data_IF_914564600966
#
_entry.id   IF_914564600966
#
_cell.length_a   1.000
_cell.length_b   1.000
_cell.length_c   1.000
_cell.angle_alpha   90.00
_cell.angle_beta   90.00
_cell.angle_gamma   90.00
#
_symmetry.space_group_name_H-M   'P 1'
#
loop_
_entity.id
_entity.type
_entity.pdbx_description
1 polymer ?
#
# COMPACT_ATOMS: atom_id res chain seq x y z
N UNK A 1 20.57 7.60 6.67
CA UNK A 1 20.18 6.90 7.19
C UNK A 1 19.96 5.93 5.22
N UNK A 2 19.95 4.37 5.80
CA UNK A 2 20.40 4.04 4.16
C UNK A 2 19.00 4.19 3.70
N UNK A 3 18.35 4.47 2.19
CA UNK A 3 16.78 4.70 1.80
C UNK A 3 16.28 3.24 1.67
N UNK A 4 15.19 2.80 1.52
CA UNK A 4 14.37 1.76 1.84
C UNK A 4 13.68 1.68 0.38
N UNK A 5 13.09 2.93 -0.47
CA UNK A 5 13.22 3.09 -1.43
C UNK A 5 13.96 4.02 -2.37
N UNK A 6 14.23 3.66 -3.20
CA UNK A 6 14.88 4.82 -4.59
C UNK A 6 14.22 4.45 -5.85
N UNK A 7 14.20 5.68 -6.35
CA UNK A 7 13.78 5.58 -7.58
C UNK A 7 14.89 6.49 -8.50
N UNK A 8 15.50 6.39 -9.75
CA UNK A 8 16.32 7.03 -10.30
C UNK A 8 16.06 7.27 -11.82
N UNK A 9 16.17 8.64 -12.32
CA UNK A 9 15.52 8.84 -13.56
C UNK A 9 14.27 8.18 -13.89
N UNK A 10 13.04 7.92 -13.40
CA UNK A 10 12.14 6.64 -13.34
C UNK A 10 11.27 7.43 -14.80
N UNK A 11 10.72 7.26 -15.34
CA UNK A 11 9.79 7.33 -16.67
C UNK A 11 9.26 6.16 -17.11
N UNK A 12 8.11 6.95 -17.24
CA UNK A 12 6.74 5.68 -17.88
C UNK A 12 5.89 6.69 -18.60
N UNK A 13 5.70 6.08 -20.14
CA UNK A 13 5.09 6.61 -21.29
C UNK A 13 4.57 5.38 -21.40
N UNK A 14 2.90 5.50 -21.68
CA UNK A 14 2.02 4.68 -22.01
C UNK A 14 1.34 4.69 -23.71
N UNK A 15 1.54 3.69 -24.43
CA UNK A 15 1.06 3.71 -26.02
C UNK A 15 -0.44 3.73 -25.95
N UNK A 16 -1.31 4.00 -26.78
CA UNK A 16 -2.55 3.65 -26.92
C UNK A 16 -2.83 3.87 -28.30
N UNK A 17 -3.69 3.57 -28.59
CA UNK A 17 -4.15 4.21 -30.28
C UNK A 17 -4.30 5.60 -30.99
N UNK A 18 -4.55 6.40 -29.79
CA UNK A 18 -4.57 7.56 -30.29
C UNK A 18 -3.42 8.57 -29.83
N UNK A 19 -1.49 8.04 -29.68
CA UNK A 19 -0.80 8.56 -29.28
C UNK A 19 0.15 7.91 -27.84
N UNK A 20 0.72 8.44 -27.54
CA UNK A 20 1.64 8.32 -26.52
C UNK A 20 1.44 9.10 -25.60
N UNK A 21 1.26 8.94 -24.06
CA UNK A 21 0.72 9.82 -22.54
C UNK A 21 2.19 9.54 -21.73
N UNK A 22 3.13 10.30 -21.61
CA UNK A 22 4.20 10.66 -20.73
C UNK A 22 3.59 10.80 -19.30
N UNK A 23 3.17 9.86 -18.14
CA UNK A 23 2.90 9.27 -17.50
C UNK A 23 3.57 10.15 -16.06
N UNK A 24 4.97 9.43 -16.09
CA UNK A 24 5.90 9.86 -15.36
C UNK A 24 7.15 10.33 -16.10
N UNK A 25 8.03 11.38 -16.05
CA UNK A 25 9.37 12.07 -16.21
C UNK A 25 9.93 12.58 -16.14
N UNK A 26 11.13 11.64 -15.58
CA UNK A 26 12.73 12.02 -14.96
C UNK A 26 12.22 11.82 -13.52
N UNK A 27 11.48 10.90 -13.14
CA UNK A 27 11.13 11.12 -11.39
C UNK A 27 12.26 10.43 -10.35
N UNK A 28 12.99 11.31 -9.67
CA UNK A 28 14.13 10.47 -8.63
C UNK A 28 13.92 10.87 -7.37
N UNK A 29 13.63 10.01 -6.49
CA UNK A 29 13.33 10.12 -4.91
C UNK A 29 13.91 8.93 -3.99
N UNK A 30 13.74 9.72 -2.97
CA UNK A 30 14.36 8.99 -2.07
C UNK A 30 13.57 8.48 -0.75
N UNK A 31 13.34 7.22 -0.30
CA UNK A 31 12.70 7.09 1.08
C UNK A 31 12.80 6.42 2.03
N UNK A 32 13.58 7.50 3.18
CA UNK A 32 14.15 6.75 4.57
C UNK A 32 13.06 5.09 5.03
N UNK A 33 13.26 4.17 5.19
CA UNK A 33 12.98 3.20 6.23
C UNK A 33 12.38 4.14 7.56
N UNK A 34 10.94 3.23 7.94
CA UNK A 34 10.52 4.13 8.77
C UNK A 34 9.52 5.34 8.89
N UNK A 35 9.82 6.04 7.38
CA UNK A 35 9.18 7.37 7.36
C UNK A 35 7.66 7.06 7.08
N UNK A 36 7.10 7.87 7.06
CA UNK A 36 5.93 8.19 6.54
C UNK A 36 5.74 9.60 5.62
N UNK A 37 5.95 8.76 4.28
CA UNK A 37 6.40 9.89 3.11
C UNK A 37 4.82 10.42 2.42
N UNK A 38 4.45 11.30 2.32
CA UNK A 38 3.66 11.59 1.22
C UNK A 38 3.94 11.79 0.00
N UNK A 39 3.17 11.50 -1.16
CA UNK A 39 3.40 12.26 -2.36
C UNK A 39 1.85 12.64 -2.86
N UNK A 40 2.06 13.91 -3.44
CA UNK A 40 1.07 15.01 -3.94
C UNK A 40 1.08 15.55 -5.40
N UNK A 41 -0.16 15.98 -5.64
CA UNK A 41 -0.37 16.62 -6.92
C UNK A 41 -1.61 16.55 -7.42
N UNK A 42 -1.60 17.31 -8.35
CA UNK A 42 -2.89 17.32 -9.19
C UNK A 42 -3.64 15.82 -9.65
N UNK A 43 -4.89 15.70 -10.04
CA UNK A 43 -5.60 14.80 -10.36
C UNK A 43 -4.65 14.72 -11.82
N UNK A 44 -4.48 13.25 -12.51
CA UNK A 44 -4.12 12.80 -13.75
C UNK A 44 -2.50 13.30 -13.31
N UNK A 45 -1.33 13.82 -12.38
CA UNK A 45 -0.37 13.68 -12.02
C UNK A 45 0.52 12.91 -12.36
N UNK A 46 -0.29 11.99 -12.45
CA UNK A 46 1.39 10.39 -12.69
C UNK A 46 1.04 9.67 -10.94
N UNK A 47 0.41 10.00 -9.99
CA UNK A 47 0.56 9.52 -8.65
C UNK A 47 0.54 7.81 -8.62
N UNK A 48 -1.02 7.85 -8.83
CA UNK A 48 -0.89 6.07 -8.56
C UNK A 48 -0.20 5.09 -9.63
N UNK A 49 0.41 5.71 -10.91
CA UNK A 49 1.44 5.23 -11.71
C UNK A 49 2.62 5.03 -11.38
N UNK A 50 3.00 6.33 -10.20
CA UNK A 50 4.86 6.12 -9.64
C UNK A 50 4.51 5.18 -8.84
N UNK A 51 2.76 4.75 -7.52
CA UNK A 51 3.07 4.23 -6.82
C UNK A 51 3.08 2.46 -7.20
N UNK A 52 2.82 2.41 -8.52
CA UNK A 52 2.64 0.82 -9.60
C UNK A 52 3.46 0.90 -9.81
N UNK A 53 4.77 1.69 -10.02
CA UNK A 53 6.41 1.73 -10.16
C UNK A 53 6.88 0.99 -9.29
N UNK A 54 6.51 1.80 -7.76
CA UNK A 54 7.22 1.05 -6.59
C UNK A 54 7.65 -0.31 -6.00
N UNK A 55 6.56 -1.03 -6.78
CA UNK A 55 6.16 -2.35 -6.22
C UNK A 55 6.13 -3.14 -7.75
N UNK A 56 6.54 -2.65 -8.86
CA UNK A 56 6.47 -3.15 -10.26
C UNK A 56 5.29 -4.04 -10.79
N UNK A 57 4.32 -3.21 -10.11
CA UNK A 57 2.73 -3.54 -10.64
C UNK A 57 2.85 -2.86 -12.30
N UNK A 58 3.21 -1.64 -12.16
CA UNK A 58 3.62 -0.96 -13.72
C UNK A 58 5.28 -1.08 -13.61
N UNK A 59 5.55 -1.31 -14.92
CA UNK A 59 7.28 -1.09 -15.17
C UNK A 59 7.72 -0.12 -15.60
N UNK A 60 8.35 0.30 -15.35
CA UNK A 60 9.17 2.08 -16.08
C UNK A 60 9.46 1.88 -17.45
N UNK A 61 8.84 2.95 -18.08
CA UNK A 61 9.97 2.99 -19.24
C UNK A 61 11.26 3.11 -19.54
N UNK A 62 11.92 3.87 -18.68
CA UNK A 62 12.76 4.00 -18.02
C UNK A 62 13.32 4.56 -16.94
N UNK A 63 14.95 3.99 -16.10
CA UNK A 63 15.24 4.62 -14.76
C UNK A 63 14.84 3.02 -13.79
N UNK A 64 15.36 3.25 -12.75
CA UNK A 64 15.68 2.42 -11.67
C UNK A 64 14.64 2.34 -10.53
N UNK A 65 14.36 1.15 -9.98
CA UNK A 65 13.66 1.60 -9.01
C UNK A 65 14.33 0.06 -7.85
N UNK A 66 14.87 1.11 -6.97
CA UNK A 66 15.32 -0.33 -5.67
C UNK A 66 14.86 -0.04 -4.49
N UNK A 67 14.45 -1.09 -3.82
CA UNK A 67 13.86 -1.26 -2.68
C UNK A 67 14.59 -2.47 -2.04
N UNK A 68 14.70 -1.86 -0.99
CA UNK A 68 16.12 -2.53 0.23
C UNK A 68 17.31 -2.78 -0.61
N UNK A 69 17.61 -2.52 -0.83
CA UNK A 69 19.09 -2.28 -1.82
C UNK A 69 18.99 -3.19 -2.98
N UNK A 70 17.63 -3.48 -3.45
CA UNK A 70 17.50 -4.46 -4.37
C UNK A 70 16.61 -4.14 -5.77
N UNK A 71 17.31 -4.30 -6.89
CA UNK A 71 17.03 -3.58 -8.04
C UNK A 71 16.26 -4.35 -8.43
N UNK A 72 14.46 -3.71 -8.44
CA UNK A 72 13.10 -4.39 -8.74
C UNK A 72 13.45 -5.25 -9.92
N UNK A 73 14.26 -4.17 -10.59
CA UNK A 73 13.98 -4.44 -12.91
C UNK A 73 14.81 -5.66 -13.03
N UNK A 74 15.69 -5.96 -12.19
CA UNK A 74 16.85 -6.69 -12.42
C UNK A 74 16.23 -8.67 -12.20
N UNK A 75 14.86 -8.72 -11.11
CA UNK A 75 14.96 -9.42 -10.30
C UNK A 75 13.39 -10.46 -11.55
N UNK A 76 13.99 -11.73 -11.24
CA UNK A 76 13.11 -12.75 -11.85
C UNK A 76 11.69 -12.92 -11.65
N UNK A 77 10.81 -13.51 -12.45
CA UNK A 77 9.00 -12.93 -11.65
C UNK A 77 9.34 -13.60 -10.05
N UNK A 78 9.82 -15.07 -9.99
CA UNK A 78 9.44 -15.36 -8.72
C UNK A 78 10.05 -14.59 -7.64
N UNK A 79 11.52 -13.87 -7.50
CA UNK A 79 11.96 -13.06 -6.73
C UNK A 79 11.37 -12.03 -6.78
N UNK A 80 10.79 -11.40 -7.81
CA UNK A 80 9.73 -9.97 -7.73
C UNK A 80 8.13 -10.50 -6.71
N UNK A 81 8.07 -11.71 -6.98
CA UNK A 81 6.62 -12.37 -6.27
C UNK A 81 7.30 -12.71 -4.74
N UNK A 82 8.32 -12.72 -4.37
CA UNK A 82 8.88 -12.81 -2.69
C UNK A 82 8.99 -11.21 -2.35
N UNK A 83 9.73 -10.41 -3.37
CA UNK A 83 9.70 -8.95 -2.66
C UNK A 83 8.28 -8.17 -2.43
N UNK A 84 7.31 -8.59 -3.40
CA UNK A 84 6.22 -7.97 -3.01
C UNK A 84 5.13 -8.12 -2.04
N UNK A 85 5.94 -9.76 -1.20
CA UNK A 85 5.20 -9.88 -0.05
C UNK A 85 5.68 -8.79 1.18
N UNK A 86 7.07 -8.14 0.80
CA UNK A 86 7.39 -7.05 1.97
C UNK A 86 6.95 -5.86 1.18
N UNK A 87 6.15 -5.74 0.44
CA UNK A 87 5.59 -4.16 -0.03
C UNK A 87 3.99 -4.89 -0.05
N UNK A 88 3.46 -4.17 1.06
CA UNK A 88 1.60 -3.79 0.69
C UNK A 88 1.15 -3.11 0.54
N UNK A 89 0.09 -3.03 -0.90
CA UNK A 89 -0.44 -2.15 -1.06
C UNK A 89 -1.65 -2.21 -0.45
N UNK A 90 -2.83 -0.88 -0.28
CA UNK A 90 -3.46 -0.72 0.02
C UNK A 90 -4.13 0.82 -1.25
N UNK A 91 -5.13 0.13 -1.69
CA UNK A 91 -6.06 0.29 -2.75
C UNK A 91 -6.99 1.38 -2.29
N UNK A 92 -7.66 2.53 -3.74
CA UNK A 92 -8.91 3.16 -3.35
C UNK A 92 -9.97 2.53 -2.98
N UNK A 93 -10.16 1.48 -3.26
CA UNK A 93 -11.07 0.37 -3.50
C UNK A 93 -10.33 -0.53 -2.92
N UNK A 94 -11.71 -0.88 -1.58
CA UNK A 94 -10.90 -1.91 -0.84
C UNK A 94 -10.63 -3.58 -1.11
N UNK A 95 -10.84 -3.52 -2.21
CA UNK A 95 -10.49 -4.57 -3.43
C UNK A 95 -10.50 -6.35 -2.03
N UNK A 96 -11.78 -6.06 -1.67
CA UNK A 96 -11.83 -7.27 -0.51
C UNK A 96 -12.40 -8.19 -1.16
N UNK A 97 -12.41 -9.41 -0.79
CA UNK A 97 -13.09 -10.99 -1.60
C UNK A 97 -14.26 -11.19 -1.10
N UNK A 98 -15.16 -10.64 -1.68
CA UNK A 98 -17.16 -10.28 -1.17
C UNK A 98 -17.26 -11.75 -0.72
N UNK A 99 -17.14 -12.76 -1.41
CA UNK A 99 -17.25 -14.04 -1.05
C UNK A 99 -17.08 -14.49 -0.01
N UNK A 100 -15.66 -14.32 0.59
CA UNK A 100 -15.47 -14.46 1.80
C UNK A 100 -15.28 -13.57 2.99
N UNK A 101 -15.29 -14.06 4.38
CA UNK A 101 -15.22 -13.97 5.10
C UNK A 101 -14.56 -12.80 5.58
N UNK A 102 -14.23 -11.95 6.75
CA UNK A 102 -13.53 -10.96 7.53
C UNK A 102 -12.17 -12.00 7.63
N UNK A 103 -12.55 -13.08 8.25
CA UNK A 103 -11.33 -13.38 8.47
C UNK A 103 -10.69 -14.19 7.36
N UNK A 104 -11.29 -15.09 6.44
CA UNK A 104 -10.95 -15.54 5.46
C UNK A 104 -10.32 -14.30 4.31
N UNK A 105 -10.40 -13.24 4.08
CA UNK A 105 -9.66 -12.11 3.51
C UNK A 105 -8.32 -11.67 4.12
N UNK A 106 -8.17 -11.60 5.73
CA UNK A 106 -7.22 -11.47 5.87
C UNK A 106 -6.21 -12.78 6.03
N UNK A 107 -6.56 -14.22 6.28
CA UNK A 107 -5.67 -14.95 5.62
C UNK A 107 -5.28 -15.04 4.59
N UNK A 108 -6.32 -14.69 3.58
CA UNK A 108 -5.82 -15.03 2.09
C UNK A 108 -4.27 -15.01 1.65
N UNK A 109 -3.59 -13.98 1.86
CA UNK A 109 -2.31 -13.78 1.84
C UNK A 109 -1.29 -14.44 1.88
N UNK A 110 -2.06 -14.68 3.11
CA UNK A 110 -1.20 -16.31 4.04
C UNK A 110 -1.24 -17.71 3.81
N UNK A 111 -2.67 -17.81 2.99
CA UNK A 111 -2.85 -18.76 1.91
C UNK A 111 -2.18 -19.24 1.15
N UNK A 112 -1.74 -17.70 -0.18
CA UNK A 112 -1.06 -17.46 -1.09
C UNK A 112 0.14 -17.82 -0.57
N UNK A 113 0.74 -17.90 0.54
CA UNK A 113 2.39 -17.74 1.12
C UNK A 113 2.73 -19.07 1.70
N UNK A 114 1.50 -20.12 1.70
CA UNK A 114 1.75 -21.50 1.99
C UNK A 114 1.68 -21.31 3.41
N UNK A 115 1.58 -20.75 3.99
CA UNK A 115 1.17 -20.74 5.68
C UNK A 115 0.00 -21.61 5.68
N UNK A 116 0.52 -22.92 6.65
CA UNK A 116 -0.23 -23.43 7.31
C UNK A 116 -1.86 -22.65 7.74
N UNK A 117 -3.13 -23.35 7.58
CA UNK A 117 -4.51 -22.68 8.16
C UNK A 117 -4.68 -22.46 9.07
N UNK A 118 -4.04 -23.43 10.28
CA UNK A 118 -4.18 -23.11 11.54
C UNK A 118 -3.23 -21.76 12.28
N UNK A 119 -2.07 -21.50 11.67
CA UNK A 119 -1.51 -20.48 11.50
C UNK A 119 -2.32 -19.26 11.44
N UNK A 120 -2.44 -19.17 9.79
CA UNK A 120 -2.92 -18.29 9.13
C UNK A 120 -4.21 -17.27 10.02
N UNK A 121 -5.07 -18.33 10.53
CA UNK A 121 -6.61 -18.16 11.15
C UNK A 121 -5.49 -17.37 12.38
N UNK A 122 -4.72 -17.89 13.28
CA UNK A 122 -4.59 -17.35 14.06
C UNK A 122 -4.13 -15.80 14.02
N UNK A 123 -3.11 -15.55 13.03
CA UNK A 123 -2.32 -14.42 12.29
C UNK A 123 -3.67 -13.65 12.15
N UNK A 124 -4.74 -14.07 11.58
CA UNK A 124 -5.74 -13.28 11.30
C UNK A 124 -6.60 -12.67 12.25
N UNK A 125 -6.72 -13.69 13.54
CA UNK A 125 -7.51 -13.09 14.90
C UNK A 125 -6.65 -11.68 15.19
N UNK A 126 -5.21 -12.06 15.52
CA UNK A 126 -4.01 -10.98 16.64
C UNK A 126 -4.36 -9.73 15.51
N UNK A 127 -4.40 -9.96 14.00
CA UNK A 127 -4.61 -8.78 13.35
C UNK A 127 -6.53 -7.60 13.11
N UNK A 128 -7.35 -8.35 13.51
CA UNK A 128 -8.29 -7.86 13.54
C UNK A 128 -8.57 -7.72 15.27
N UNK A 129 -7.46 -7.65 15.63
CA UNK A 129 -7.83 -7.16 17.51
C UNK A 129 -7.00 -5.53 17.51
N UNK A 130 -5.77 -5.61 16.43
CA UNK A 130 -4.89 -4.62 15.74
C UNK A 130 -5.91 -3.29 15.33
N UNK A 131 -6.88 -3.71 14.65
CA UNK A 131 -8.05 -2.65 13.61
C UNK A 131 -9.06 -3.11 14.45
N UNK A 132 -9.43 -3.28 15.29
CA UNK A 132 -10.50 -3.17 16.23
C UNK A 132 -11.97 -3.81 15.41
N UNK A 133 -11.95 -5.09 14.89
CA UNK A 133 -12.85 -5.46 14.03
C UNK A 133 -13.02 -6.98 14.68
N UNK A 134 -12.41 -7.31 16.06
CA UNK A 134 -12.47 -9.21 16.31
C UNK A 134 -14.23 -9.61 16.62
N UNK A 135 -14.76 -8.75 16.54
CA UNK A 135 -16.54 -9.32 16.44
C UNK A 135 -17.20 -9.40 15.15
N UNK A 136 -15.80 -9.13 14.33
CA UNK A 136 -15.97 -9.15 12.82
C UNK A 136 -15.82 -10.33 11.53
N UNK A 137 -15.03 -11.09 12.52
CA UNK A 137 -14.29 -12.19 12.10
C UNK A 137 -15.46 -13.15 10.82
N UNK A 138 -16.35 -13.27 10.97
CA UNK A 138 -17.40 -13.80 10.58
C UNK A 138 -18.47 -13.23 9.75
N UNK A 139 -17.98 -12.08 9.81
CA UNK A 139 -19.01 -10.91 8.53
C UNK A 139 -18.50 -11.32 7.30
N UNK A 140 -19.23 -10.65 6.47
CA UNK A 140 -18.68 -10.92 5.00
C UNK A 140 -18.33 -8.87 4.70
N UNK A 141 -18.00 -8.70 3.75
CA UNK A 141 -17.82 -7.28 2.95
C UNK A 141 -18.87 -6.51 3.29
N UNK A 142 -19.80 -6.98 2.43
CA UNK A 142 -21.20 -6.58 2.52
C UNK A 142 -21.77 -5.81 3.43
N UNK A 143 -21.82 -6.66 4.58
CA UNK A 143 -22.15 -6.51 6.13
C UNK A 143 -21.46 -5.17 6.56
N UNK A 144 -20.38 -4.77 6.19
CA UNK A 144 -19.40 -3.78 6.61
C UNK A 144 -19.88 -2.16 6.28
N UNK A 145 -19.21 -0.81 7.34
CA UNK A 145 -19.00 0.23 6.74
C UNK A 145 -17.89 0.25 5.77
N UNK A 146 -18.17 1.47 5.03
CA UNK A 146 -16.45 2.10 4.44
C UNK A 146 -14.92 2.20 5.24
N UNK A 147 -15.39 2.46 6.65
CA UNK A 147 -14.54 2.31 7.25
C UNK A 147 -13.79 1.05 7.57
N UNK A 148 -14.78 0.25 8.02
CA UNK A 148 -14.65 -0.94 8.77
C UNK A 148 -13.89 -2.33 7.35
N UNK A 149 -14.77 -1.28 6.08
CA UNK A 149 -13.82 -2.44 5.22
C UNK A 149 -12.46 -2.14 4.88
N UNK A 150 -12.14 -0.18 4.88
CA UNK A 150 -11.00 -0.37 5.32
C UNK A 150 -9.51 -0.90 6.13
N UNK A 151 -10.53 -0.93 6.99
CA UNK A 151 -9.75 -1.70 8.44
C UNK A 151 -9.06 -2.81 8.00
N UNK A 152 -10.44 -3.60 7.56
CA UNK A 152 -10.13 -5.17 7.13
C UNK A 152 -8.54 -4.96 5.65
N UNK A 153 -8.61 -3.89 4.77
CA UNK A 153 -8.07 -4.32 3.30
C UNK A 153 -6.82 -4.02 4.42
N UNK A 154 -6.52 -3.12 5.62
CA UNK A 154 -5.26 -2.55 6.08
C UNK A 154 -4.43 -4.30 7.21
N UNK A 155 -5.63 -4.72 7.52
CA UNK A 155 -5.24 -5.93 8.26
C UNK A 155 -4.70 -7.42 7.05
N UNK A 156 -5.37 -7.36 6.00
CA UNK A 156 -5.66 -8.18 5.12
C UNK A 156 -4.01 -7.95 4.46
N UNK A 157 -3.32 -6.92 4.40
CA UNK A 157 -1.93 -6.41 3.99
C UNK A 157 -0.96 -6.52 5.08
N UNK A 158 -1.17 -6.25 6.37
CA UNK A 158 -0.40 -6.54 7.28
C UNK A 158 -0.16 -8.30 7.55
N UNK A 159 -0.59 -9.27 7.06
CA UNK A 159 -0.37 -10.76 7.30
C UNK A 159 0.27 -11.37 7.22
N UNK A 160 1.02 -9.97 6.17
CA UNK A 160 2.50 -10.78 5.79
C UNK A 160 3.78 -10.33 5.99
N UNK A 161 3.45 -9.44 7.21
CA UNK A 161 4.14 -8.42 7.91
C UNK A 161 5.10 -7.99 6.92
N UNK A 162 4.41 -6.95 6.09
CA UNK A 162 5.22 -5.97 4.87
C UNK A 162 6.39 -5.06 6.06
N UNK A 163 7.39 -4.56 4.87
CA UNK A 163 8.21 -3.64 5.55
C UNK A 163 8.00 -1.90 4.84
N UNK A 164 6.97 -2.23 3.98
CA UNK A 164 6.50 -1.19 3.05
C UNK A 164 4.89 -1.14 2.90
N UNK A 165 4.83 -0.02 3.19
CA UNK A 165 2.81 -0.15 3.08
C UNK A 165 2.84 1.41 1.75
N UNK A 166 2.02 0.55 0.73
CA UNK A 166 1.58 1.85 0.08
C UNK A 166 0.13 1.93 -0.22
N UNK A 167 -0.27 3.54 0.04
CA UNK A 167 -1.15 3.88 -0.04
C UNK A 167 -2.00 4.85 -0.87
N UNK A 168 -2.45 4.07 -1.86
CA UNK A 168 -2.99 4.51 -3.29
C UNK A 168 -4.79 5.19 -2.56
N UNK A 169 -4.60 6.49 -2.37
CA UNK A 169 -5.93 7.07 -1.95
C UNK A 169 -6.59 6.48 -1.19
N UNK A 170 -6.37 5.88 0.08
CA UNK A 170 -6.46 5.06 0.65
C UNK A 170 -7.45 5.60 1.77
N UNK A 171 -7.90 6.91 1.76
CA UNK A 171 -8.86 7.45 2.65
C UNK A 171 -10.15 8.57 2.04
N UNK A 172 -9.86 8.23 0.45
CA UNK A 172 -10.68 9.50 -0.15
C UNK A 172 -12.38 8.31 -0.41
N UNK A 173 -12.51 7.61 -0.18
CA UNK A 173 -13.78 6.96 -0.14
C UNK A 173 -14.43 7.13 1.15
N UNK A 174 -13.82 8.03 2.20
CA UNK A 174 -14.55 7.80 3.38
C UNK A 174 -14.65 9.20 3.94
N UNK A 175 -15.59 9.26 4.51
CA UNK A 175 -15.75 10.44 5.46
C UNK A 175 -14.53 10.90 6.76
N UNK A 176 -14.90 12.19 6.76
CA UNK A 176 -13.57 13.13 6.96
C UNK A 176 -13.24 12.40 8.71
N UNK A 177 -14.55 11.94 9.56
CA UNK A 177 -14.11 11.19 10.73
C UNK A 177 -13.28 10.01 10.60
N UNK A 178 -13.97 9.11 9.64
CA UNK A 178 -13.24 7.96 9.52
C UNK A 178 -11.81 8.15 8.90
N UNK A 179 -11.59 8.95 7.96
CA UNK A 179 -10.19 9.30 7.48
C UNK A 179 -9.78 10.03 8.75
N UNK A 180 -9.56 10.71 9.41
CA UNK A 180 -9.06 10.66 10.69
C UNK A 180 -8.25 9.32 11.41
N UNK A 181 -9.36 8.32 11.74
CA UNK A 181 -9.55 7.40 12.68
C UNK A 181 -8.62 5.99 11.51
N UNK A 182 -8.84 6.07 10.30
CA UNK A 182 -7.62 5.06 9.55
C UNK A 182 -6.43 5.77 9.46
N UNK A 183 -6.13 7.34 9.35
CA UNK A 183 -4.54 7.74 9.69
C UNK A 183 -3.91 7.43 11.04
N UNK A 184 -4.91 7.94 12.01
CA UNK A 184 -4.42 7.93 13.30
C UNK A 184 -3.75 5.82 13.50
N UNK A 185 -4.42 4.95 12.69
CA UNK A 185 -4.29 3.54 12.85
C UNK A 185 -3.16 3.22 11.87
N UNK A 186 -2.92 4.28 10.70
CA UNK A 186 -1.82 4.01 10.16
C UNK A 186 -0.53 4.51 11.00
N UNK A 187 -0.73 5.80 11.66
CA UNK A 187 0.40 6.28 12.52
C UNK A 187 1.14 4.96 13.44
N UNK A 188 0.01 4.44 13.92
CA UNK A 188 0.14 3.73 15.39
C UNK A 188 1.25 2.59 14.72
N UNK A 189 0.59 1.56 13.46
CA UNK A 189 1.20 0.72 13.02
C UNK A 189 2.47 1.51 12.77
N UNK A 190 3.04 2.29 12.14
CA UNK A 190 4.08 2.72 11.62
C UNK A 190 5.09 2.73 12.86
N UNK A 191 4.61 3.32 14.20
CA UNK A 191 5.21 3.53 15.48
C UNK A 191 5.69 2.28 16.14
N UNK A 192 4.87 1.15 16.13
CA UNK A 192 4.97 0.45 16.67
C UNK A 192 5.65 -0.46 15.94
N UNK A 193 5.65 -0.94 14.37
CA UNK A 193 5.91 -2.07 13.99
C UNK A 193 7.39 -1.28 12.98
N UNK A 194 7.66 -0.10 12.69
CA UNK A 194 8.82 0.39 12.08
C UNK A 194 8.37 0.63 10.27
N UNK A 195 7.61 0.04 10.22
CA UNK A 195 6.43 0.38 8.74
C UNK A 195 7.00 1.38 7.70
N UNK A 196 7.20 1.48 6.92
CA UNK A 196 7.89 2.45 6.07
C UNK A 196 6.21 2.57 5.41
N UNK A 197 5.66 3.47 5.11
CA UNK A 197 4.25 3.92 4.89
C UNK A 197 4.54 5.43 3.40
N UNK A 198 4.20 4.92 2.55
CA UNK A 198 4.00 5.74 1.37
C UNK A 198 2.17 5.97 1.24
N UNK A 199 2.01 7.17 1.03
CA UNK A 199 0.70 7.72 1.29
C UNK A 199 0.70 8.37 0.04
N UNK A 200 -0.41 8.36 -1.31
CA UNK A 200 -0.55 9.10 -2.10
C UNK A 200 -2.37 9.81 -1.76
N UNK A 201 -2.23 11.14 -2.19
CA UNK A 201 -3.36 11.74 -1.53
C UNK A 201 -3.10 13.04 -2.59
N UNK A 202 -4.61 13.57 -2.66
CA UNK A 202 -4.73 14.79 -3.33
C UNK A 202 -5.34 16.24 -2.20
N UNK A 203 -5.66 15.14 -0.67
CA UNK A 203 -5.86 16.21 -0.18
C UNK A 203 -5.11 16.59 1.13
N UNK A 204 -4.38 17.60 1.22
CA UNK A 204 -3.38 18.68 2.05
C UNK A 204 -3.78 17.92 3.92
N UNK A 205 -4.91 17.94 4.51
CA UNK A 205 -5.25 17.49 5.59
C UNK A 205 -4.72 16.24 5.56
N UNK A 206 -4.59 15.53 5.11
CA UNK A 206 -3.93 13.63 5.06
C UNK A 206 -2.82 14.17 5.49
N UNK A 207 -1.65 14.79 3.99
CA UNK A 207 -0.25 15.00 4.45
C UNK A 207 -0.19 15.48 5.47
N UNK A 208 -0.92 16.73 6.20
CA UNK A 208 -0.59 17.39 7.38
C UNK A 208 -0.41 16.55 8.73
N UNK A 209 -1.80 15.69 8.68
CA UNK A 209 -1.98 14.77 9.81
C UNK A 209 -1.10 13.93 10.01
N UNK A 210 -0.52 13.23 8.89
CA UNK A 210 0.70 11.93 9.22
C UNK A 210 1.77 11.98 9.01
N UNK A 211 2.22 12.73 7.56
CA UNK A 211 3.16 12.55 6.53
C UNK A 211 4.29 13.59 7.52
N UNK A 212 6.27 12.76 7.45
CA UNK A 212 6.88 13.45 7.67
C UNK A 212 7.43 14.35 6.68
N UNK A 213 7.45 13.76 5.50
CA UNK A 213 8.01 14.22 4.59
C UNK A 213 6.95 14.31 3.20
N UNK A 214 6.94 15.16 2.27
CA UNK A 214 6.29 15.24 0.69
C UNK A 214 7.10 15.13 -0.04
N UNK A 215 6.85 14.62 -1.17
CA UNK A 215 7.33 14.99 -2.58
C UNK A 215 5.97 15.53 -3.59
N UNK A 216 5.97 16.70 -4.59
CA UNK A 216 4.85 17.30 -5.22
C UNK A 216 5.20 16.33 -6.66
N UNK A 217 4.35 16.24 -7.70
CA UNK A 217 4.21 15.91 -8.87
C UNK A 217 3.73 16.73 -9.32
#
# INVERSE_FOLDING_TARGET
MEPIIELTHVSKTFHAQNGEVEALKDISLSIEKGDIFGIIGLSGAGKSTLVRCLNLLEKPTDGEVVVNGNSLMSLSNKQLRKERQRIGMIFQHFNLLMQRTVLDNICFPLEIAGVKKSEARKRALELLEVVDLSEKAKAYPAQLSGGQKQRVAIARVLATDPEILLCDEATSALDPQTTKSILSLLKEINEKRGITIVVITHEMAVVQEICSHVAVL
#
